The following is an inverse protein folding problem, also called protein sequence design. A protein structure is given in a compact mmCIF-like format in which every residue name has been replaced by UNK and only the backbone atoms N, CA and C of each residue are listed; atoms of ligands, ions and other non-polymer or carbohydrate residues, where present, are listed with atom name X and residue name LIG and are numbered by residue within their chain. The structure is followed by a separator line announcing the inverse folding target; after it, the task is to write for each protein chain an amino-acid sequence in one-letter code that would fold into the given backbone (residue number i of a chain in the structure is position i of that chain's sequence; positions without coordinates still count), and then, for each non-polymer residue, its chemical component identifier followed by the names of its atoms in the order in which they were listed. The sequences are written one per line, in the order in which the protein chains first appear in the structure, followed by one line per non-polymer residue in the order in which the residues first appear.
data_IF_269541393650
#
_entry.id   IF_269541393650
#
_cell.length_a   1.000
_cell.length_b   1.000
_cell.length_c   1.000
_cell.angle_alpha   90.00
_cell.angle_beta   90.00
_cell.angle_gamma   90.00
#
_symmetry.space_group_name_H-M   'P 1'
#
loop_
_entity.id
_entity.type
_entity.pdbx_description
1 polymer ?
#
# COMPACT_ATOMS: atom_id res chain seq x y z
N UNK A 1 10.81 14.47 -10.11
CA UNK A 1 9.77 15.61 -10.15
C UNK A 1 8.79 15.54 -8.98
N UNK A 2 8.46 15.72 -8.07
CA UNK A 2 7.27 15.44 -7.04
C UNK A 2 6.23 15.49 -7.29
N UNK A 3 4.98 14.72 -6.63
CA UNK A 3 3.72 14.27 -7.04
C UNK A 3 3.15 14.85 -5.59
N UNK A 4 2.03 15.77 -5.45
CA UNK A 4 0.95 15.77 -4.30
C UNK A 4 0.64 14.24 -4.20
N UNK A 5 0.01 14.00 -2.89
CA UNK A 5 -0.34 12.79 -2.45
C UNK A 5 -0.85 13.29 -1.32
N UNK A 6 -2.04 12.64 -1.31
CA UNK A 6 -2.93 12.22 0.58
C UNK A 6 -3.08 11.01 0.52
N UNK A 7 -2.67 10.95 2.03
CA UNK A 7 -1.96 9.76 2.54
C UNK A 7 -3.62 9.33 3.18
N UNK A 8 -4.02 8.33 3.38
CA UNK A 8 -5.44 7.67 4.08
C UNK A 8 -4.93 6.28 5.20
N UNK A 9 -5.17 6.28 5.96
CA UNK A 9 -5.20 5.04 7.13
C UNK A 9 -6.27 4.12 6.95
N UNK A 10 -6.54 2.94 7.35
CA UNK A 10 -7.57 2.12 7.49
C UNK A 10 -7.51 2.36 8.80
N UNK A 11 -9.53 2.44 8.76
CA UNK A 11 -9.51 2.16 10.25
C UNK A 11 -10.05 0.86 10.93
N UNK A 12 -9.56 -0.39 9.83
CA UNK A 12 -9.54 -1.51 10.16
C UNK A 12 -8.44 -2.49 10.27
N UNK A 13 -7.36 -2.18 9.18
CA UNK A 13 -6.46 -2.95 9.65
C UNK A 13 -5.30 -1.69 9.85
N UNK A 14 -4.81 -1.94 10.97
CA UNK A 14 -3.39 -1.25 11.56
C UNK A 14 -2.10 -1.47 10.36
N UNK A 15 -1.49 -0.01 10.00
CA UNK A 15 -0.33 0.09 8.92
C UNK A 15 -0.84 -0.53 7.69
N UNK A 16 -2.13 -0.31 7.38
CA UNK A 16 -2.63 -0.49 6.09
C UNK A 16 -2.67 1.28 5.93
N UNK A 17 -1.86 1.77 4.49
CA UNK A 17 -2.14 3.03 3.98
C UNK A 17 -2.26 3.21 2.38
N UNK A 18 -3.45 4.13 2.38
CA UNK A 18 -3.79 4.48 1.19
C UNK A 18 -3.03 5.89 0.52
N UNK A 19 -3.07 6.05 -0.37
CA UNK A 19 -2.15 7.34 -1.20
C UNK A 19 -3.42 7.50 -2.73
N UNK A 20 -3.40 8.42 -2.63
CA UNK A 20 -4.29 9.02 -3.61
C UNK A 20 -3.60 10.11 -4.25
N UNK A 21 -3.94 10.89 -5.49
CA UNK A 21 -3.72 12.32 -5.82
C UNK A 21 -4.91 12.96 -5.73
N UNK A 22 -5.95 12.42 -5.62
CA UNK A 22 -7.02 13.41 -5.27
C UNK A 22 -7.49 13.19 -3.86
N UNK A 23 -7.58 14.08 -3.12
CA UNK A 23 -8.54 14.42 -1.98
C UNK A 23 -10.10 13.33 -2.21
N UNK A 24 -10.34 12.69 -1.22
CA UNK A 24 -11.62 11.69 -1.28
C UNK A 24 -11.98 11.22 -2.26
N UNK A 25 -10.76 10.95 -3.01
CA UNK A 25 -11.73 9.96 -4.62
C UNK A 25 -11.01 8.97 -4.45
N UNK A 26 -11.94 8.18 -4.14
CA UNK A 26 -12.25 6.37 -3.88
C UNK A 26 -12.63 5.72 -4.87
N UNK A 27 -13.28 6.15 -6.10
CA UNK A 27 -14.09 5.87 -6.73
C UNK A 27 -12.98 4.60 -7.93
N UNK A 28 -11.90 5.16 -8.23
CA UNK A 28 -10.69 4.39 -8.68
C UNK A 28 -10.46 3.13 -8.19
N UNK A 29 -10.67 2.69 -6.56
CA UNK A 29 -10.30 1.77 -5.83
C UNK A 29 -11.15 0.60 -5.94
N UNK A 30 -11.10 -0.88 -6.10
CA UNK A 30 -11.80 -1.75 -6.22
C UNK A 30 -12.60 -2.04 -4.65
N UNK A 31 -13.47 -2.12 -5.07
CA UNK A 31 -14.76 -2.45 -3.92
C UNK A 31 -13.99 -3.45 -2.95
N UNK A 32 -13.39 -4.56 -3.29
CA UNK A 32 -13.00 -5.80 -2.44
C UNK A 32 -11.93 -5.19 -1.62
N UNK A 33 -10.86 -4.29 -2.13
CA UNK A 33 -10.04 -3.48 -1.24
C UNK A 33 -10.18 -2.85 -0.60
N UNK A 34 -11.59 -1.45 -1.05
CA UNK A 34 -11.97 -0.49 -0.07
C UNK A 34 -13.14 -1.16 0.91
N UNK A 35 -13.39 -2.00 1.22
CA UNK A 35 -14.48 -2.91 2.26
C UNK A 35 -13.13 -3.50 3.28
N UNK A 36 -12.27 -4.28 2.44
CA UNK A 36 -11.16 -4.68 3.26
C UNK A 36 -10.37 -3.28 4.39
N UNK A 37 -9.81 -2.43 3.20
CA UNK A 37 -10.09 -0.99 4.04
C UNK A 37 -10.51 0.11 5.15
N UNK A 38 -12.03 -0.44 4.98
CA UNK A 38 -12.84 0.08 5.48
C UNK A 38 -12.53 1.40 5.58
N UNK A 39 -13.54 2.61 6.23
CA UNK A 39 -13.09 4.08 6.22
C UNK A 39 -12.06 4.53 6.43
N UNK A 40 -11.71 5.07 5.11
CA UNK A 40 -9.99 5.89 4.88
C UNK A 40 -9.89 7.24 5.57
N UNK A 41 -9.25 7.37 6.56
CA UNK A 41 -9.25 8.27 7.84
C UNK A 41 -7.93 9.02 6.95
N UNK A 42 -8.05 10.20 6.97
CA UNK A 42 -7.10 11.25 6.01
C UNK A 42 -5.85 11.20 6.99
N UNK A 43 -4.65 11.20 7.21
CA UNK A 43 -4.14 11.64 7.61
C UNK A 43 -3.16 12.95 7.52
N UNK A 44 -2.26 12.86 6.16
CA UNK A 44 -1.60 13.81 5.85
C UNK A 44 -1.73 14.73 4.37
N UNK A 45 -1.31 15.15 3.60
CA UNK A 45 -0.91 15.62 2.84
C UNK A 45 0.41 15.92 2.83
N UNK A 46 1.28 15.30 1.71
CA UNK A 46 2.67 15.31 1.46
C UNK A 46 2.94 15.39 -0.16
N UNK A 47 4.12 16.07 -0.29
CA UNK A 47 4.84 15.71 -1.79
C UNK A 47 5.49 15.00 -1.44
N UNK A 48 5.22 13.89 -2.48
CA UNK A 48 6.17 12.58 -2.58
C UNK A 48 7.39 12.90 -3.72
N UNK A 49 8.65 12.63 -3.76
CA UNK A 49 9.58 12.72 -4.47
C UNK A 49 10.92 11.84 -4.70
N UNK A 50 11.52 11.29 -5.24
CA UNK A 50 12.14 10.32 -5.82
C UNK A 50 13.42 10.18 -4.31
N UNK A 51 13.73 11.39 -4.08
CA UNK A 51 14.72 11.35 -3.05
C UNK A 51 14.13 11.33 -1.48
N UNK A 52 13.02 10.83 -1.28
CA UNK A 52 11.93 11.00 -0.21
C UNK A 52 12.36 9.86 0.45
N UNK A 53 12.89 9.32 1.85
CA UNK A 53 12.93 8.23 2.25
C UNK A 53 11.23 8.12 3.17
N UNK A 54 10.28 7.04 2.28
CA UNK A 54 9.50 6.18 2.84
C UNK A 54 10.04 5.15 3.46
N UNK A 55 9.35 4.67 4.97
CA UNK A 55 10.29 3.92 5.76
C UNK A 55 9.76 2.28 5.53
N UNK A 56 8.97 2.37 4.41
CA UNK A 56 8.06 0.74 3.83
C UNK A 56 7.42 0.68 2.97
N UNK A 57 7.87 1.67 1.96
CA UNK A 57 7.40 1.73 0.07
C UNK A 57 8.58 2.86 -0.35
N UNK A 58 8.73 2.04 -1.55
CA UNK A 58 9.51 2.55 -2.29
C UNK A 58 8.75 4.07 -3.06
N UNK A 59 9.98 5.16 -2.98
CA UNK A 59 8.72 6.26 -3.83
C UNK A 59 8.48 6.62 -4.96
N UNK A 60 9.81 5.68 -5.72
CA UNK A 60 9.16 5.57 -7.21
C UNK A 60 8.52 4.66 -8.04
N UNK A 61 7.67 3.67 -6.77
CA UNK A 61 7.18 2.89 -6.95
C UNK A 61 5.43 3.39 -6.49
N UNK A 62 5.51 4.66 -5.33
CA UNK A 62 4.40 5.22 -5.26
C UNK A 62 4.07 6.36 -6.47
N UNK A 63 5.10 6.56 -6.75
CA UNK A 63 4.86 8.37 -8.26
C UNK A 63 4.58 7.33 -9.28
N UNK A 64 4.96 6.17 -9.91
CA UNK A 64 4.58 5.34 -11.34
C UNK A 64 3.54 4.53 -10.69
N UNK A 65 3.08 3.89 -9.73
CA UNK A 65 1.68 3.84 -9.65
C UNK A 65 0.58 5.16 -9.43
N UNK A 66 1.01 5.99 -8.78
CA UNK A 66 -0.03 7.31 -8.54
C UNK A 66 -0.35 7.91 -10.30
N UNK A 67 0.49 7.27 -10.90
CA UNK A 67 1.00 8.45 -12.31
C UNK A 67 -0.35 6.88 -13.45
N UNK A 68 0.09 6.02 -13.14
CA UNK A 68 -0.19 5.02 -14.29
C UNK A 68 -2.20 4.46 -13.43
N UNK A 69 -2.39 4.75 -12.32
CA UNK A 69 -3.82 3.85 -11.50
C UNK A 69 -3.79 4.89 -11.19
N UNK A 70 -3.94 6.37 -10.71
CA UNK A 70 -3.92 7.28 -9.63
C UNK A 70 -4.01 6.73 -8.15
N UNK A 71 -3.80 5.91 -7.50
CA UNK A 71 -3.62 5.33 -5.94
C UNK A 71 -2.43 4.18 -6.53
N UNK A 72 -1.90 4.07 -4.93
CA UNK A 72 -1.02 3.06 -4.36
C UNK A 72 -1.42 2.79 -3.07
N UNK A 73 -1.82 1.47 -3.05
CA UNK A 73 -1.78 0.92 -1.51
C UNK A 73 -0.74 -0.06 -1.21
N UNK A 74 -0.49 0.30 0.44
CA UNK A 74 0.74 0.02 1.01
C UNK A 74 -0.30 -1.01 2.06
N UNK A 75 -0.09 -2.47 2.12
CA UNK A 75 -0.59 -3.29 3.12
C UNK A 75 0.41 -3.42 4.08
N UNK A 76 -0.53 -3.93 5.01
CA UNK A 76 0.32 -3.64 6.14
C UNK A 76 1.44 -5.46 6.18
N UNK A 77 2.48 -5.34 6.81
CA UNK A 77 3.29 -6.54 6.74
C UNK A 77 2.55 -7.43 7.49
N UNK A 78 2.73 -8.97 6.13
CA UNK A 78 2.12 -10.20 7.14
C UNK A 78 3.06 -10.28 8.17
N UNK A 79 2.78 -10.61 9.06
CA UNK A 79 3.59 -11.39 10.12
C UNK A 79 2.99 -12.30 10.31
N UNK A 80 3.72 -13.44 9.23
CA UNK A 80 3.51 -14.90 9.39
C UNK A 80 3.95 -15.02 8.18
N UNK A 81 5.29 -15.01 7.74
CA UNK A 81 5.69 -16.48 6.34
C UNK A 81 6.61 -17.29 7.61
N UNK A 82 6.14 -17.48 8.80
CA UNK A 82 6.75 -18.63 9.45
C UNK A 82 6.59 -19.91 8.02
N UNK A 83 7.40 -19.63 6.83
CA UNK A 83 8.35 -21.47 6.68
C UNK A 83 8.04 -22.28 7.69
N UNK A 84 6.48 -22.91 7.64
CA UNK A 84 6.82 -24.42 8.27
C UNK A 84 7.43 -25.52 7.05
N UNK A 85 9.10 -25.35 7.21
CA UNK A 85 9.85 -26.01 7.03
C UNK A 85 9.24 -27.91 7.26
N UNK A 86 8.29 -28.53 6.75
CA UNK A 86 8.05 -29.89 7.01
C UNK A 86 8.90 -30.23 5.31
N UNK A 87 10.30 -30.82 5.81
CA UNK A 87 10.79 -31.44 4.81
C UNK A 87 9.87 -32.75 4.34
N UNK A 88 10.12 -32.69 3.21
CA UNK A 88 9.79 -33.73 2.39
C UNK A 88 10.96 -33.88 1.01
N UNK A 89 12.36 -34.37 1.62
CA UNK A 89 13.52 -35.00 0.61
C UNK A 89 12.67 -36.33 0.71
N UNK A 90 12.03 -36.52 -0.08
CA UNK A 90 12.50 -38.43 -1.21
C UNK A 90 12.01 -37.60 -2.32
N UNK A 91 12.83 -37.88 -3.24
CA UNK A 91 13.24 -38.11 -4.66
C UNK A 91 13.50 -39.67 -4.70
N UNK A 92 12.98 -40.24 -5.52
CA UNK A 92 13.44 -41.27 -5.61
C UNK A 92 12.67 -42.74 -4.61
N UNK A 93 12.02 -43.78 -5.29
CA UNK A 93 11.63 -44.65 -5.56
C UNK A 93 10.64 -45.43 -6.43
#
# INVERSE_FOLDING_TARGET
MGKICNIYKSSKEKEMYLYVEKKDDFSIIPEELLKRFGEPIFVMKIAISEDMKLARVDPNDVLKMIKEKNFFLQMPPIENFELTSLHRKNSKF
#
